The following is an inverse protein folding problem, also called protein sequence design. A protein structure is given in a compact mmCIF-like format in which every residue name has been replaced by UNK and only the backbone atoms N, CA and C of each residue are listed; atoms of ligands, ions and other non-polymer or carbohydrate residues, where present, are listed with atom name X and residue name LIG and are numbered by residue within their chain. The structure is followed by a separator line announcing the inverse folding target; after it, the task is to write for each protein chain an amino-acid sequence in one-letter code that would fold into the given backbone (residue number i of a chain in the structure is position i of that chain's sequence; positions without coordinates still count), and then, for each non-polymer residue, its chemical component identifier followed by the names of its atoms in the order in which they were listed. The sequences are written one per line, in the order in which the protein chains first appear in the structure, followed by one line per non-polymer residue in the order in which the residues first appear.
data_IF_891164948536
#
_entry.id   IF_891164948536
#
_cell.length_a   1.000
_cell.length_b   1.000
_cell.length_c   1.000
_cell.angle_alpha   90.00
_cell.angle_beta   90.00
_cell.angle_gamma   90.00
#
_symmetry.space_group_name_H-M   'P 1'
#
loop_
_entity.id
_entity.type
_entity.pdbx_description
1 polymer ?
#
# COMPACT_ATOMS: atom_id res chain seq x y z
N UNK A 1 5.86 -16.58 -24.35
CA UNK A 1 5.23 -16.88 -23.14
C UNK A 1 3.85 -17.15 -23.41
N UNK A 2 2.71 -18.26 -23.12
CA UNK A 2 1.49 -18.34 -22.99
C UNK A 2 0.42 -17.38 -22.59
N UNK A 3 -0.57 -16.84 -23.25
CA UNK A 3 -1.16 -15.72 -22.66
C UNK A 3 -1.70 -15.92 -20.82
N UNK A 4 -1.49 -17.47 -20.44
CA UNK A 4 -1.97 -17.01 -19.15
C UNK A 4 -0.84 -16.53 -18.27
N UNK A 5 0.47 -17.17 -18.68
CA UNK A 5 1.64 -16.15 -18.00
C UNK A 5 1.79 -14.85 -18.08
N UNK A 6 1.64 -14.49 -18.98
CA UNK A 6 1.61 -12.88 -19.76
C UNK A 6 0.65 -12.22 -18.71
N UNK A 7 -0.61 -12.32 -18.29
CA UNK A 7 -2.02 -11.61 -17.54
C UNK A 7 -1.32 -12.29 -16.09
N UNK A 8 -0.75 -13.39 -15.36
CA UNK A 8 -0.51 -13.65 -14.42
C UNK A 8 0.79 -12.64 -14.09
N UNK A 9 2.06 -12.65 -14.74
CA UNK A 9 3.21 -11.38 -14.89
C UNK A 9 2.50 -10.05 -14.70
N UNK A 10 1.89 -9.84 -15.81
CA UNK A 10 1.06 -8.19 -15.77
C UNK A 10 0.34 -7.92 -14.15
N UNK A 11 -0.53 -8.66 -14.22
CA UNK A 11 -1.08 -8.96 -12.83
C UNK A 11 -0.27 -8.87 -11.87
N UNK A 12 0.66 -9.82 -11.75
CA UNK A 12 1.40 -9.78 -10.35
C UNK A 12 2.36 -8.59 -10.14
N UNK A 13 2.96 -8.39 -11.34
CA UNK A 13 3.86 -6.92 -10.86
C UNK A 13 2.74 -6.07 -10.64
N UNK A 14 1.73 -5.57 -10.83
CA UNK A 14 0.85 -4.48 -10.49
C UNK A 14 0.89 -4.73 -9.08
N UNK A 15 0.00 -5.85 -8.88
CA UNK A 15 0.24 -6.44 -7.31
C UNK A 15 0.89 -5.56 -6.03
N UNK A 16 2.29 -6.41 -6.80
CA UNK A 16 3.10 -6.40 -5.73
C UNK A 16 4.07 -5.00 -5.87
N UNK A 17 3.88 -4.17 -6.85
CA UNK A 17 3.75 -3.01 -6.63
C UNK A 17 3.06 -2.19 -5.74
N UNK A 18 2.35 -2.29 -5.73
CA UNK A 18 1.59 -1.90 -4.85
C UNK A 18 1.54 -1.91 -3.19
N UNK A 19 2.36 -3.30 -2.99
CA UNK A 19 2.82 -3.52 -1.67
C UNK A 19 4.20 -3.03 -1.51
N UNK A 20 5.41 -3.64 -2.19
CA UNK A 20 6.72 -3.07 -2.18
C UNK A 20 7.14 -3.05 -3.62
N UNK A 21 7.06 -1.95 -3.97
CA UNK A 21 7.39 -1.67 -5.35
C UNK A 21 8.90 -2.24 -5.61
N UNK A 22 10.10 -2.25 -4.89
CA UNK A 22 11.46 -1.76 -4.75
C UNK A 22 12.06 -3.66 -4.35
N UNK A 23 10.90 -4.26 -3.95
CA UNK A 23 11.19 -5.63 -3.51
C UNK A 23 10.98 -6.33 -5.34
N UNK A 24 9.92 -6.06 -5.69
CA UNK A 24 9.09 -6.72 -7.02
C UNK A 24 10.11 -6.03 -7.83
N UNK A 25 10.47 -5.23 -8.12
CA UNK A 25 11.64 -4.67 -8.85
C UNK A 25 12.77 -5.64 -9.05
N UNK A 26 13.35 -5.40 -7.85
CA UNK A 26 14.78 -6.51 -7.34
C UNK A 26 14.46 -7.79 -8.11
N UNK A 27 13.33 -8.91 -6.96
CA UNK A 27 13.01 -9.89 -7.71
C UNK A 27 13.23 -10.09 -9.09
N UNK A 28 12.34 -9.29 -10.01
CA UNK A 28 12.24 -9.28 -11.42
C UNK A 28 13.54 -9.37 -12.19
N UNK A 29 14.10 -8.30 -11.43
CA UNK A 29 15.64 -7.88 -12.23
C UNK A 29 16.53 -8.81 -11.48
N UNK A 30 16.44 -9.97 -11.00
CA UNK A 30 17.23 -11.11 -10.22
C UNK A 30 16.92 -12.54 -10.98
N UNK A 31 15.97 -12.64 -10.99
CA UNK A 31 15.38 -13.77 -11.64
C UNK A 31 15.43 -13.54 -13.42
N UNK A 32 15.34 -12.67 -13.79
CA UNK A 32 15.75 -12.03 -15.16
C UNK A 32 17.38 -12.20 -15.56
N UNK A 33 17.98 -11.76 -14.64
CA UNK A 33 19.62 -11.73 -15.20
C UNK A 33 20.09 -12.92 -15.14
N UNK A 34 19.33 -13.90 -13.70
CA UNK A 34 20.01 -15.32 -13.81
C UNK A 34 19.37 -16.33 -14.80
N UNK A 35 18.77 -16.14 -15.52
CA UNK A 35 17.93 -16.68 -16.67
C UNK A 35 17.03 -17.51 -16.05
N UNK A 36 16.62 -17.24 -14.66
CA UNK A 36 15.28 -18.44 -14.30
C UNK A 36 14.22 -18.00 -15.15
N UNK A 37 13.90 -16.73 -15.56
CA UNK A 37 12.64 -16.05 -16.35
C UNK A 37 13.33 -15.72 -17.36
N UNK A 38 12.53 -15.79 -18.72
CA UNK A 38 12.43 -14.64 -19.55
C UNK A 38 11.32 -13.39 -19.72
N UNK A 39 12.20 -12.22 -19.17
CA UNK A 39 11.14 -11.50 -19.40
C UNK A 39 10.82 -10.82 -20.68
N UNK A 40 9.65 -10.47 -20.53
CA UNK A 40 9.35 -9.24 -22.10
C UNK A 40 10.36 -8.09 -22.19
N UNK A 41 10.48 -7.71 -23.64
CA UNK A 41 11.66 -7.13 -23.66
C UNK A 41 11.71 -5.50 -22.68
N UNK A 42 10.45 -5.19 -23.13
CA UNK A 42 10.38 -3.74 -21.87
C UNK A 42 10.22 -3.90 -20.87
N UNK A 43 10.76 -4.95 -20.44
CA UNK A 43 10.76 -5.45 -18.65
C UNK A 43 12.51 -6.00 -18.35
N UNK A 44 12.87 -6.01 -19.18
CA UNK A 44 14.37 -6.16 -19.38
C UNK A 44 15.16 -5.42 -19.18
N UNK A 45 14.67 -4.06 -18.82
CA UNK A 45 15.16 -2.92 -18.22
C UNK A 45 15.51 -3.06 -16.88
N UNK A 46 14.93 -4.08 -15.76
CA UNK A 46 14.93 -4.48 -14.72
C UNK A 46 15.82 -5.54 -14.25
N UNK A 47 16.47 -5.89 -15.08
CA UNK A 47 18.03 -6.73 -15.35
C UNK A 47 19.11 -6.19 -14.88
N UNK A 48 18.82 -4.82 -15.49
CA UNK A 48 20.30 -4.00 -15.35
C UNK A 48 21.04 -3.81 -14.18
N UNK A 49 22.28 -3.90 -13.68
CA UNK A 49 23.14 -3.90 -12.72
C UNK A 49 22.49 -2.66 -12.02
N UNK A 50 22.21 -1.46 -12.30
CA UNK A 50 22.46 -0.12 -11.80
C UNK A 50 20.59 -0.04 -11.65
N UNK A 51 19.95 -0.85 -12.28
CA UNK A 51 18.54 -0.68 -11.77
C UNK A 51 18.08 -1.76 -10.69
N UNK A 52 18.68 -2.99 -10.96
CA UNK A 52 18.94 -3.84 -9.80
C UNK A 52 19.45 -2.91 -7.95
N UNK A 53 20.80 -2.98 -8.64
CA UNK A 53 21.29 -2.15 -7.13
C UNK A 53 20.51 -0.78 -6.31
N UNK A 54 19.83 -0.14 -7.20
CA UNK A 54 19.08 1.43 -6.86
C UNK A 54 17.74 0.63 -6.30
N UNK A 55 16.83 -0.47 -6.88
CA UNK A 55 15.56 -0.99 -6.43
C UNK A 55 16.45 -1.92 -4.92
N UNK A 56 17.41 -2.59 -4.71
CA UNK A 56 17.69 -3.77 -3.82
C UNK A 56 18.23 -2.40 -2.47
N UNK A 57 18.90 -1.25 -2.88
CA UNK A 57 19.21 -0.01 -1.90
C UNK A 57 17.70 0.34 -1.33
N UNK A 58 16.69 0.68 -2.10
CA UNK A 58 15.68 1.51 -2.03
C UNK A 58 14.26 0.03 -0.72
N UNK A 59 14.96 -1.24 -1.32
CA UNK A 59 14.31 -1.78 -0.50
C UNK A 59 14.83 -1.96 1.03
N UNK A 60 15.93 -1.86 1.15
CA UNK A 60 16.59 -1.71 2.22
C UNK A 60 16.27 -0.54 3.08
N UNK A 61 15.61 0.52 2.53
CA UNK A 61 15.38 1.60 3.08
C UNK A 61 13.89 1.16 3.39
N UNK A 62 13.07 1.39 2.34
CA UNK A 62 11.51 0.48 2.51
C UNK A 62 11.78 -0.94 3.97
N UNK A 63 12.49 -1.34 4.06
CA UNK A 63 12.22 -2.47 4.82
C UNK A 63 12.47 -1.97 6.48
N UNK A 64 13.31 -0.82 6.77
CA UNK A 64 13.78 -0.18 7.69
C UNK A 64 12.30 1.01 8.08
N UNK A 65 12.12 1.54 6.86
CA UNK A 65 11.09 2.41 7.02
C UNK A 65 9.92 2.18 7.51
N UNK A 66 9.06 1.06 6.85
CA UNK A 66 7.86 -0.36 7.14
C UNK A 66 7.93 -0.66 8.63
N UNK A 67 9.19 -0.89 9.47
CA UNK A 67 9.40 -1.61 10.49
C UNK A 67 9.13 -0.33 11.91
N UNK A 68 9.16 1.06 11.39
CA UNK A 68 9.21 2.08 12.17
C UNK A 68 7.88 3.06 12.28
N UNK A 69 7.40 2.79 13.23
CA UNK A 69 5.41 3.20 13.26
C UNK A 69 5.41 4.68 12.80
N UNK A 70 4.58 5.47 12.11
CA UNK A 70 4.52 6.58 12.10
C UNK A 70 5.28 6.90 10.79
N UNK A 71 6.54 6.72 10.51
CA UNK A 71 7.56 6.60 9.52
C UNK A 71 7.36 6.01 8.22
N UNK A 72 6.16 4.68 8.58
CA UNK A 72 5.97 3.66 7.98
C UNK A 72 4.55 4.55 6.82
N UNK A 73 3.70 5.48 7.38
CA UNK A 73 2.75 5.92 7.32
C UNK A 73 3.15 7.14 6.37
N UNK A 74 3.96 7.71 6.75
CA UNK A 74 4.35 8.71 5.88
C UNK A 74 5.53 8.48 4.64
N UNK A 75 6.14 7.15 4.63
CA UNK A 75 6.89 6.68 3.70
C UNK A 75 5.38 6.47 2.99
N UNK A 76 4.71 5.84 2.98
CA UNK A 76 3.87 5.01 2.24
C UNK A 76 2.69 6.06 1.50
N UNK A 77 2.30 7.18 2.46
CA UNK A 77 1.90 8.54 2.10
C UNK A 77 2.81 8.86 0.50
N UNK A 78 4.36 9.55 0.51
CA UNK A 78 5.19 9.67 -0.46
C UNK A 78 5.43 9.12 -1.75
N UNK A 79 5.50 7.30 -1.14
CA UNK A 79 5.38 6.48 -1.98
C UNK A 79 3.95 5.97 -2.72
N UNK A 80 2.97 6.98 -2.63
CA UNK A 80 1.31 6.74 -3.37
C UNK A 80 1.49 7.17 -5.06
N UNK A 81 2.50 8.30 -5.39
CA UNK A 81 2.64 8.78 -6.08
C UNK A 81 3.79 8.10 -6.92
N UNK A 82 4.88 7.42 -6.50
CA UNK A 82 5.67 6.08 -6.73
C UNK A 82 5.16 4.99 -7.66
N UNK A 83 4.73 4.16 -6.43
CA UNK A 83 3.87 2.94 -6.78
C UNK A 83 2.77 2.95 -7.56
N UNK A 84 1.52 3.52 -7.53
CA UNK A 84 1.19 3.71 -8.45
C UNK A 84 0.82 4.43 -10.19
N UNK A 85 1.75 4.68 -10.22
CA UNK A 85 2.37 4.85 -11.48
C UNK A 85 3.15 3.62 -12.41
N UNK A 86 4.23 3.20 -11.18
CA UNK A 86 5.25 2.39 -11.32
C UNK A 86 4.58 1.11 -11.75
N UNK A 87 3.82 0.50 -11.08
CA UNK A 87 2.70 -0.38 -11.28
C UNK A 87 1.99 -0.77 -12.44
N UNK A 88 1.71 0.97 -12.72
CA UNK A 88 0.88 0.85 -14.33
C UNK A 88 1.96 0.05 -15.47
N UNK A 89 3.56 1.22 -15.13
CA UNK A 89 4.39 1.06 -16.13
C UNK A 89 4.87 -0.31 -16.52
N UNK A 90 5.20 -1.12 -14.87
CA UNK A 90 5.35 -2.54 -14.97
C UNK A 90 4.35 -3.12 -15.72
N UNK A 91 3.06 -3.15 -15.75
CA UNK A 91 1.77 -3.67 -15.89
C UNK A 91 1.84 -3.81 -17.75
N UNK A 92 2.41 -2.67 -18.36
CA UNK A 92 2.21 -2.01 -19.41
C UNK A 92 3.17 -2.72 -20.18
N UNK A 93 4.34 -2.99 -19.35
CA UNK A 93 5.86 -3.35 -20.17
C UNK A 93 5.61 -5.03 -19.63
N UNK A 94 4.95 -5.73 -18.96
CA UNK A 94 4.66 -7.00 -18.65
C UNK A 94 3.99 -7.78 -20.17
N UNK A 95 2.88 -6.66 -20.75
CA UNK A 95 2.00 -7.31 -21.49
C UNK A 95 3.08 -7.65 -23.16
N UNK A 96 4.72 -7.09 -23.18
CA UNK A 96 5.05 -6.95 -24.21
C UNK A 96 4.88 -6.79 -25.37
N UNK A 97 5.11 -6.89 -26.76
CA UNK A 97 5.14 -6.35 -28.07
C UNK A 97 3.66 -6.75 -28.36
N UNK A 98 2.71 -6.14 -28.13
CA UNK A 98 1.21 -5.73 -28.46
C UNK A 98 0.51 -4.49 -28.89
N UNK A 99 -0.32 -4.82 -29.03
CA UNK A 99 -1.56 -3.97 -29.38
C UNK A 99 -1.13 -2.37 -28.50
N UNK A 100 -1.35 -1.35 -28.64
CA UNK A 100 -1.13 -0.12 -28.41
C UNK A 100 -2.45 -0.42 -27.35
N UNK A 101 -3.93 -0.57 -27.72
CA UNK A 101 -5.02 -0.65 -26.70
C UNK A 101 -4.79 -1.84 -25.70
N UNK A 102 -4.08 -2.84 -25.87
CA UNK A 102 -3.62 -4.27 -25.29
C UNK A 102 -2.97 -3.44 -23.49
N UNK A 103 -1.80 -2.77 -24.28
CA UNK A 103 -1.05 -1.83 -23.48
C UNK A 103 -1.00 -1.02 -22.70
N UNK A 104 -2.25 -0.02 -23.12
CA UNK A 104 -3.04 1.11 -22.48
C UNK A 104 -4.02 0.17 -21.72
N UNK A 105 -4.62 -0.81 -21.97
CA UNK A 105 -5.47 -1.80 -20.84
C UNK A 105 -4.88 -1.98 -19.63
N UNK A 106 -3.58 -3.13 -20.12
CA UNK A 106 -2.84 -3.47 -18.73
C UNK A 106 -2.05 -1.72 -17.64
N UNK A 107 -2.06 -1.06 -18.79
CA UNK A 107 -1.62 0.10 -17.79
C UNK A 107 -2.81 0.59 -16.75
N UNK A 108 -3.64 0.83 -17.67
CA UNK A 108 -5.33 1.27 -16.43
C UNK A 108 -5.65 0.03 -15.71
N UNK A 109 -5.55 -1.24 -15.59
CA UNK A 109 -5.73 -2.49 -15.12
C UNK A 109 -4.70 -2.47 -13.90
N UNK A 110 -3.44 -2.55 -14.62
CA UNK A 110 -2.19 -2.49 -13.29
C UNK A 110 -2.49 -1.13 -12.50
N UNK A 111 -2.46 -0.14 -12.48
CA UNK A 111 -2.28 1.16 -12.49
C UNK A 111 -4.08 1.16 -10.90
N UNK A 112 -4.36 0.52 -11.40
CA UNK A 112 -5.92 0.39 -10.45
C UNK A 112 -5.54 -0.49 -9.49
N UNK A 113 -5.01 -1.77 -9.84
CA UNK A 113 -4.92 -2.62 -8.91
C UNK A 113 -3.61 -2.35 -7.95
N UNK A 114 -2.59 -1.88 -8.59
CA UNK A 114 -1.30 -1.44 -7.81
C UNK A 114 -2.09 0.13 -6.60
N UNK A 115 -3.01 0.91 -6.94
CA UNK A 115 -3.32 1.59 -6.06
C UNK A 115 -4.34 1.00 -4.86
N UNK A 116 -5.09 0.10 -5.30
CA UNK A 116 -6.52 -0.85 -4.41
C UNK A 116 -5.49 -1.61 -3.98
N UNK A 117 -4.11 -2.06 -4.34
CA UNK A 117 -3.22 -2.99 -3.16
C UNK A 117 -2.38 -1.90 -1.96
N UNK A 118 -2.06 -1.00 -2.67
CA UNK A 118 -1.37 0.23 -1.89
C UNK A 118 -2.23 0.98 -0.76
N UNK A 119 -3.77 1.07 -1.16
CA UNK A 119 -4.52 1.83 -0.32
C UNK A 119 -4.95 0.63 0.58
N UNK A 120 -4.71 -0.87 0.72
CA UNK A 120 -4.87 -1.81 1.47
C UNK A 120 -3.85 -1.61 2.41
N UNK A 121 -2.64 -1.37 1.92
CA UNK A 121 -1.31 -1.57 2.88
C UNK A 121 -1.56 -0.22 3.46
N UNK A 122 -1.55 1.06 3.18
CA UNK A 122 -1.31 2.02 3.64
C UNK A 122 -2.52 2.25 4.81
N UNK A 123 -3.87 1.91 4.39
CA UNK A 123 -5.09 1.93 5.73
C UNK A 123 -4.79 1.05 6.38
N UNK A 124 -4.14 -0.23 6.00
CA UNK A 124 -4.11 -1.39 7.39
C UNK A 124 -2.81 -0.41 8.40
N UNK A 125 -1.96 0.06 7.87
CA UNK A 125 -0.69 0.50 8.59
C UNK A 125 -1.23 1.73 9.37
N UNK A 126 -1.97 2.67 8.84
CA UNK A 126 -2.72 3.72 9.68
C UNK A 126 -3.50 3.20 11.16
N UNK A 127 -4.58 1.98 10.54
CA UNK A 127 -4.93 1.41 11.70
C UNK A 127 -4.14 0.79 12.74
N UNK A 128 -2.86 0.08 12.41
CA UNK A 128 -2.25 -0.96 12.74
C UNK A 128 -1.39 0.29 13.73
N UNK A 129 -0.82 1.41 13.43
CA UNK A 129 -0.33 2.29 14.67
C UNK A 129 -1.09 3.22 15.02
N UNK A 130 -2.70 3.15 15.23
CA UNK A 130 -3.04 3.30 16.66
C UNK A 130 -3.12 2.66 17.71
N UNK A 131 -2.35 1.36 17.66
CA UNK A 131 -2.00 0.14 18.50
C UNK A 131 -0.51 0.79 19.21
N UNK A 132 -0.29 0.89 20.44
CA UNK A 132 1.02 1.18 20.73
C UNK A 132 2.17 -0.09 20.30
N UNK A 133 1.73 -1.24 20.38
CA UNK A 133 2.30 -2.14 20.01
C UNK A 133 3.73 -2.42 18.53
N UNK A 134 5.02 -2.33 19.13
CA UNK A 134 5.65 -2.58 18.00
C UNK A 134 6.11 -3.91 17.31
N UNK A 135 5.67 -5.12 17.81
CA UNK A 135 5.00 -6.13 17.35
C UNK A 135 4.48 -6.19 16.06
N UNK A 136 2.95 -6.12 16.10
CA UNK A 136 2.47 -5.79 15.14
C UNK A 136 2.17 -5.39 13.51
N UNK A 137 3.61 -4.40 13.73
CA UNK A 137 4.17 -3.50 12.29
C UNK A 137 5.12 -4.35 12.07
N UNK A 138 5.93 -4.90 12.79
CA UNK A 138 7.03 -5.84 12.71
C UNK A 138 6.31 -6.83 11.23
N UNK A 139 5.81 -7.79 12.51
CA UNK A 139 4.75 -8.87 11.67
C UNK A 139 4.05 -8.51 10.53
N UNK A 140 3.52 -7.69 10.27
CA UNK A 140 2.99 -7.54 8.92
C UNK A 140 3.43 -7.00 7.91
N UNK A 141 5.10 -6.35 8.27
CA UNK A 141 6.24 -5.82 7.31
C UNK A 141 6.55 -6.43 6.52
N UNK A 142 7.38 -8.38 7.56
CA UNK A 142 7.72 -8.79 6.96
C UNK A 142 6.51 -10.02 6.20
N UNK A 143 5.44 -10.09 7.02
CA UNK A 143 4.32 -10.61 5.78
C UNK A 143 4.16 -10.21 4.25
N UNK A 144 3.69 -8.48 4.22
CA UNK A 144 4.23 -8.25 3.19
C UNK A 144 5.28 -8.75 2.25
N UNK A 145 6.49 -8.52 2.57
CA UNK A 145 7.58 -8.59 2.05
C UNK A 145 7.36 -10.36 1.74
N UNK A 146 7.41 -11.15 2.61
CA UNK A 146 7.23 -12.76 2.26
C UNK A 146 6.15 -12.93 0.89
N UNK A 147 5.05 -12.07 1.17
CA UNK A 147 4.09 -11.99 0.25
C UNK A 147 3.97 -11.48 -1.37
N UNK A 148 5.30 -10.58 -1.49
CA UNK A 148 5.54 -10.21 -2.41
C UNK A 148 6.19 -11.17 -3.11
N UNK A 149 7.24 -11.52 -2.31
CA UNK A 149 8.28 -12.87 -3.21
C UNK A 149 7.56 -13.91 -3.71
N UNK A 150 6.58 -14.28 -2.82
CA UNK A 150 6.10 -15.84 -2.91
C UNK A 150 4.83 -15.52 -4.14
N UNK A 151 4.27 -14.27 -3.75
CA UNK A 151 3.02 -14.26 -5.14
C UNK A 151 3.86 -13.78 -6.41
N UNK A 152 4.82 -13.16 -6.66
CA UNK A 152 5.67 -12.62 -7.80
C UNK A 152 6.17 -14.44 -8.26
N UNK A 153 6.98 -15.17 -7.47
CA UNK A 153 7.41 -16.57 -7.96
C UNK A 153 6.17 -17.32 -8.30
N UNK A 154 5.18 -17.41 -6.92
CA UNK A 154 4.08 -18.32 -7.75
C UNK A 154 3.27 -17.63 -9.43
N UNK A 155 3.39 -16.38 -9.51
CA UNK A 155 2.84 -15.42 -10.81
C UNK A 155 3.57 -16.39 -12.05
N UNK A 156 5.32 -16.18 -11.62
CA UNK A 156 5.50 -16.61 -12.92
C UNK A 156 5.89 -18.51 -13.12
N UNK A 157 5.74 -18.73 -12.21
CA UNK A 157 6.40 -20.56 -11.96
C UNK A 157 4.96 -21.58 -11.74
N UNK A 158 3.49 -20.88 -11.56
CA UNK A 158 2.33 -21.28 -11.38
C UNK A 158 1.25 -20.47 -11.77
N UNK A 159 0.92 -19.79 -12.30
CA UNK A 159 0.13 -18.96 -13.10
C UNK A 159 -0.90 -18.91 -13.12
N UNK A 160 -2.08 -20.29 -12.72
CA UNK A 160 -2.87 -20.26 -12.74
C UNK A 160 -3.22 -20.34 -11.07
N UNK A 161 -2.40 -20.96 -9.90
CA UNK A 161 -2.89 -20.83 -8.46
C UNK A 161 -2.71 -18.81 -8.18
N UNK A 162 -1.58 -18.62 -8.68
CA UNK A 162 -1.23 -16.96 -8.29
C UNK A 162 -2.94 -16.15 -8.75
N UNK A 163 -3.47 -16.54 -10.40
CA UNK A 163 -4.49 -16.09 -10.97
C UNK A 163 -5.85 -16.20 -9.94
N UNK A 164 -6.08 -17.37 -9.53
CA UNK A 164 -7.07 -17.59 -8.51
C UNK A 164 -6.65 -16.96 -6.72
N UNK A 165 -5.90 -16.76 -6.42
CA UNK A 165 -5.16 -16.52 -5.42
C UNK A 165 -5.48 -14.88 -5.01
N UNK A 166 -4.98 -14.16 -6.45
CA UNK A 166 -5.32 -12.87 -6.88
C UNK A 166 -7.01 -12.24 -6.54
N UNK A 167 -7.21 -13.38 -7.27
CA UNK A 167 -9.09 -12.60 -7.32
C UNK A 167 -9.57 -13.16 -6.07
N UNK A 168 -9.38 -14.19 -5.25
CA UNK A 168 -9.53 -14.27 -3.79
C UNK A 168 -8.94 -12.48 -3.27
N UNK A 169 -7.94 -12.03 -3.50
CA UNK A 169 -7.56 -11.02 -2.66
C UNK A 169 -8.27 -10.23 -3.25
N UNK A 170 -8.24 -9.48 -4.72
CA UNK A 170 -9.27 -8.45 -5.01
C UNK A 170 -10.69 -8.76 -4.36
N UNK A 171 -11.09 -9.78 -4.19
CA UNK A 171 -12.50 -9.85 -3.23
C UNK A 171 -12.61 -9.00 -1.65
N UNK A 172 -10.99 -9.91 -1.54
CA UNK A 172 -11.38 -9.40 -0.07
C UNK A 172 -10.93 -7.87 0.27
N UNK A 173 -10.20 -7.23 -0.88
CA UNK A 173 -9.73 -6.56 -0.55
C UNK A 173 -10.98 -5.03 -1.14
N UNK A 174 -11.91 -5.49 -1.83
CA UNK A 174 -13.20 -4.67 -2.29
C UNK A 174 -13.74 -4.64 -1.09
N UNK A 175 -13.93 -5.84 -0.16
CA UNK A 175 -14.89 -5.96 1.13
C UNK A 175 -14.00 -5.10 2.35
N UNK A 176 -12.75 -4.94 2.05
CA UNK A 176 -11.45 -4.76 3.67
C UNK A 176 -12.00 -3.17 3.14
N UNK A 177 -11.61 -2.17 2.31
CA UNK A 177 -11.37 -0.94 1.59
C UNK A 177 -11.92 -0.13 2.28
N UNK A 178 -13.46 -0.41 2.24
CA UNK A 178 -14.79 0.49 3.21
C UNK A 178 -13.96 0.40 4.02
N UNK A 179 -14.16 -0.82 5.02
CA UNK A 179 -14.29 -0.90 6.59
C UNK A 179 -12.66 -0.02 7.40
N UNK A 180 -11.57 0.12 6.17
CA UNK A 180 -10.49 1.00 6.65
C UNK A 180 -10.18 2.03 6.11
N UNK A 181 -11.51 2.62 5.35
CA UNK A 181 -11.15 3.74 5.56
C UNK A 181 -12.90 4.48 6.07
N UNK A 182 -13.99 3.63 6.51
CA UNK A 182 -14.94 3.81 7.93
C UNK A 182 -13.62 4.17 9.50
N UNK A 183 -12.95 3.33 9.75
CA UNK A 183 -12.04 3.22 11.02
C UNK A 183 -11.09 4.30 10.90
N UNK A 184 -10.86 4.53 9.76
CA UNK A 184 -9.78 6.01 8.99
C UNK A 184 -10.24 6.90 9.72
N UNK A 185 -11.35 7.52 9.31
CA UNK A 185 -12.86 8.36 9.15
C UNK A 185 -13.15 8.53 11.24
N UNK A 186 -13.07 7.12 11.80
CA UNK A 186 -13.03 7.33 13.24
C UNK A 186 -12.35 7.36 14.29
N UNK A 187 -10.78 7.24 13.55
CA UNK A 187 -9.27 7.58 14.21
C UNK A 187 -9.13 9.11 14.09
N UNK A 188 -9.48 9.89 12.86
CA UNK A 188 -9.70 10.93 12.58
C UNK A 188 -10.35 12.34 13.42
N UNK A 189 -11.40 11.64 13.65
CA UNK A 189 -12.55 12.18 14.53
C UNK A 189 -12.48 12.34 15.51
N UNK A 190 -11.96 10.93 16.56
CA UNK A 190 -11.63 11.15 17.86
C UNK A 190 -10.42 11.97 18.14
N UNK A 191 -9.25 12.38 17.37
CA UNK A 191 -8.65 13.10 17.25
C UNK A 191 -9.34 14.78 17.12
N UNK A 192 -9.74 14.79 15.99
CA UNK A 192 -10.43 15.98 16.22
C UNK A 192 -11.12 17.25 17.58
N UNK A 193 -12.14 15.79 17.92
CA UNK A 193 -12.78 16.02 19.16
C UNK A 193 -11.96 16.05 19.88
N UNK A 194 -10.78 15.25 20.33
CA UNK A 194 -9.82 15.44 21.51
C UNK A 194 -9.53 17.19 21.40
N UNK A 195 -9.28 18.08 20.21
CA UNK A 195 -8.33 19.01 19.94
C UNK A 195 -9.51 20.30 20.27
N UNK A 196 -10.91 19.94 19.55
CA UNK A 196 -12.15 20.78 19.97
C UNK A 196 -12.69 20.61 21.68
N UNK A 197 -12.42 19.85 22.19
CA UNK A 197 -12.80 19.56 23.88
C UNK A 197 -11.45 20.43 24.83
N UNK A 198 -10.55 20.92 24.58
CA UNK A 198 -9.51 22.05 25.01
C UNK A 198 -10.00 23.22 25.14
N UNK A 199 -10.85 23.56 25.13
CA UNK A 199 -11.50 25.10 24.51
C UNK A 199 -13.03 25.47 25.45
N UNK A 200 -13.71 24.72 26.38
CA UNK A 200 -14.78 25.56 26.25
C UNK A 200 -14.27 26.53 27.84
N UNK A 201 -13.99 27.85 27.63
CA UNK A 201 -13.99 28.82 29.02
C UNK A 201 -15.29 28.50 29.62
N UNK A 202 -14.56 28.23 31.16
CA UNK A 202 -15.23 28.27 32.54
C UNK A 202 -16.40 29.78 32.36
N UNK A 203 -17.44 29.29 31.83
CA UNK A 203 -18.49 30.31 31.81
C UNK A 203 -19.50 29.69 32.78
N UNK A 204 -20.16 29.64 33.73
CA UNK A 204 -20.79 29.26 34.54
C UNK A 204 -20.90 29.34 36.44
N UNK A 205 -19.95 30.26 36.38
CA UNK A 205 -19.88 30.25 37.91
C UNK A 205 -20.47 31.82 38.84
N UNK A 206 -20.35 32.65 37.95
CA UNK A 206 -20.94 34.21 38.53
C UNK A 206 -22.65 34.65 38.05
N UNK A 207 -23.14 33.87 37.60
CA UNK A 207 -24.98 34.21 37.94
C UNK A 207 -25.57 33.44 38.87
N UNK A 208 -25.06 32.88 40.13
CA UNK A 208 -25.60 32.76 41.41
C UNK A 208 -25.17 33.23 42.36
N UNK A 209 -24.47 34.33 41.72
CA UNK A 209 -23.88 35.61 43.64
C UNK A 209 -24.61 36.95 43.61
N UNK A 210 -25.22 36.74 42.28
CA UNK A 210 -26.77 38.21 41.96
C UNK A 210 -27.73 37.93 42.57
N UNK A 211 -28.16 36.60 42.62
CA UNK A 211 -29.57 36.53 43.03
C UNK A 211 -29.46 36.36 45.09
N UNK A 212 -28.35 36.71 45.64
CA UNK A 212 -28.54 36.53 47.00
C UNK A 212 -28.61 37.73 47.83
N UNK A 213 -27.85 38.94 46.75
CA UNK A 213 -28.11 40.35 47.74
C UNK A 213 -29.38 40.72 47.57
N UNK A 214 -30.39 40.38 47.39
CA UNK A 214 -31.64 40.98 46.95
C UNK A 214 -32.92 40.73 48.23
N UNK A 215 -32.50 39.90 48.81
CA UNK A 215 -33.41 39.10 49.83
C UNK A 215 -33.52 40.34 51.24
N UNK A 216 -32.67 41.06 51.66
CA UNK A 216 -32.09 41.30 52.57
C UNK A 216 -32.14 42.72 53.20
N UNK A 217 -33.52 43.03 52.18
CA UNK A 217 -34.08 44.79 52.65
C UNK A 217 -35.71 44.93 52.68
N UNK A 218 -36.83 43.95 53.20
CA UNK A 218 -38.35 44.75 53.11
C UNK A 218 -38.34 44.00 54.69
#
# INVERSE_FOLDING_TARGET
METVQIIALTMGVAWASGINLYAAVFMLGYLGSTGHVVLPPELEVVTDPLVMFAAGLMYCVEFFADKTPGVDSAWDTVHTFIRIPAGAVLAMGAVGDTSTAVELAAFLVGGTLAAGTHATKAGSRILINTSPEPVSNWTTSIAEDLAVIAGLWTALNHPWIFLVALAIFIIFMIWLLPKLWGGIKRVFGYIRNLFHSGGKPEQAIDETADQSGSISNR
#
